data_IF_950237082951
#
_entry.id   IF_950237082951
#
_cell.length_a   1.000
_cell.length_b   1.000
_cell.length_c   1.000
_cell.angle_alpha   90.00
_cell.angle_beta   90.00
_cell.angle_gamma   90.00
#
_symmetry.space_group_name_H-M   'P 1'
#
loop_
_entity.id
_entity.type
_entity.pdbx_description
1 polymer ?
#
# COMPACT_ATOMS: atom_id res chain seq x y z
N UNK A 1 24.24 -16.42 4.85
CA UNK A 1 23.00 -16.87 5.02
C UNK A 1 22.41 -15.22 5.87
N UNK A 2 21.55 -14.48 5.03
CA UNK A 2 20.84 -13.56 5.82
C UNK A 2 19.78 -14.75 6.39
N UNK A 3 19.12 -14.55 7.60
CA UNK A 3 18.23 -15.38 8.30
C UNK A 3 16.60 -14.78 7.39
N UNK A 4 16.07 -15.62 6.83
CA UNK A 4 15.01 -15.00 6.49
C UNK A 4 14.30 -14.39 7.53
N UNK A 5 14.19 -13.04 7.91
CA UNK A 5 13.38 -12.55 8.81
C UNK A 5 11.70 -12.74 8.65
N UNK A 6 10.29 -13.35 9.15
CA UNK A 6 9.28 -13.06 8.85
C UNK A 6 9.32 -12.14 8.05
N UNK A 7 8.08 -11.88 6.96
CA UNK A 7 7.64 -11.09 6.55
C UNK A 7 6.60 -10.01 7.29
N UNK A 8 7.20 -8.79 7.53
CA UNK A 8 6.06 -7.66 8.51
C UNK A 8 5.48 -6.95 7.09
N UNK A 9 4.37 -6.87 6.83
CA UNK A 9 3.23 -6.40 6.02
C UNK A 9 2.41 -5.72 6.70
N UNK A 10 2.99 -4.18 5.94
CA UNK A 10 2.05 -3.44 5.77
C UNK A 10 0.62 -3.23 4.41
N UNK A 11 -0.72 -2.88 4.61
CA UNK A 11 -1.40 -2.76 3.74
C UNK A 11 -1.84 -1.71 3.40
N UNK A 12 -1.49 -1.05 2.26
CA UNK A 12 -1.98 0.36 1.83
C UNK A 12 -2.84 0.16 1.42
N UNK A 13 -3.72 1.69 1.57
CA UNK A 13 -4.88 1.94 0.72
C UNK A 13 -4.86 3.20 0.13
N UNK A 14 -5.86 3.70 -0.64
CA UNK A 14 -5.78 4.63 -1.65
C UNK A 14 -6.45 5.89 -0.95
N UNK A 15 -5.18 6.80 -0.54
CA UNK A 15 -5.75 8.21 -0.10
C UNK A 15 -5.68 9.34 -1.40
N UNK A 16 -4.39 8.96 -1.73
CA UNK A 16 -3.93 9.50 -3.15
C UNK A 16 -5.57 10.17 -4.41
N UNK A 17 -5.29 10.74 -4.94
CA UNK A 17 -5.88 11.12 -6.05
C UNK A 17 -5.38 10.39 -7.23
N UNK A 18 -6.27 9.89 -8.22
CA UNK A 18 -5.50 9.01 -9.77
C UNK A 18 -4.93 10.23 -10.22
N UNK A 19 -3.96 10.43 -10.84
CA UNK A 19 -3.30 11.16 -12.63
C UNK A 19 -4.67 11.18 -13.14
N UNK A 20 -4.64 12.58 -13.95
CA UNK A 20 -5.34 12.87 -14.91
C UNK A 20 -4.44 11.98 -16.30
N UNK A 21 -5.35 11.45 -16.80
CA UNK A 21 -4.99 10.68 -18.10
C UNK A 21 -5.73 10.84 -19.33
N UNK A 22 -5.37 11.17 -20.37
CA UNK A 22 -5.77 11.64 -21.62
C UNK A 22 -7.23 12.91 -21.40
N UNK A 23 -6.94 13.64 -20.42
CA UNK A 23 -7.80 14.86 -20.07
C UNK A 23 -8.62 14.04 -18.91
N UNK A 24 -9.13 12.75 -18.52
CA UNK A 24 -10.14 12.06 -17.96
C UNK A 24 -9.08 11.72 -16.74
N UNK A 25 -9.63 12.09 -15.47
CA UNK A 25 -9.50 11.55 -13.91
C UNK A 25 -10.63 10.75 -13.21
N UNK A 26 -9.90 9.49 -12.87
CA UNK A 26 -10.69 8.04 -12.46
C UNK A 26 -10.84 8.60 -11.02
N UNK A 27 -12.06 8.56 -10.51
CA UNK A 27 -12.55 9.05 -9.11
C UNK A 27 -12.29 8.46 -8.50
N UNK A 28 -11.85 8.48 -7.42
CA UNK A 28 -11.18 8.02 -6.30
C UNK A 28 -11.78 6.85 -5.65
N UNK A 29 -12.12 5.81 -5.30
CA UNK A 29 -12.82 4.71 -4.47
C UNK A 29 -13.62 5.94 -3.35
N UNK A 30 -15.06 5.40 -3.01
CA UNK A 30 -15.26 5.95 -1.50
C UNK A 30 -14.35 4.62 -0.48
N UNK A 31 -13.64 5.73 0.56
CA UNK A 31 -13.22 5.64 1.60
C UNK A 31 -11.56 4.57 1.05
N UNK A 32 -11.28 4.70 -0.26
CA UNK A 32 -10.36 4.23 -1.01
C UNK A 32 -9.61 2.75 -0.67
N UNK A 33 -10.54 1.87 -0.61
CA UNK A 33 -10.13 0.49 -0.18
C UNK A 33 -9.47 0.24 1.42
N UNK A 34 -10.19 0.88 1.90
CA UNK A 34 -10.16 0.77 3.37
C UNK A 34 -10.42 -0.37 4.16
N UNK A 35 -11.86 -0.23 3.98
CA UNK A 35 -12.47 -1.64 4.50
C UNK A 35 -12.07 -2.83 3.92
N UNK A 36 -11.48 -2.94 2.47
CA UNK A 36 -11.21 -4.34 1.97
C UNK A 36 -9.38 -4.40 2.66
N UNK A 37 -8.98 -3.06 2.84
CA UNK A 37 -7.46 -3.42 3.25
C UNK A 37 -7.83 -3.88 4.77
N UNK A 38 -8.62 -3.42 5.35
CA UNK A 38 -9.24 -4.20 6.96
C UNK A 38 -8.95 -5.63 6.86
N UNK A 39 -10.10 -5.82 6.17
CA UNK A 39 -10.10 -7.51 6.00
C UNK A 39 -8.89 -7.90 5.53
N UNK A 40 -8.23 -7.97 4.46
CA UNK A 40 -6.64 -8.40 4.55
C UNK A 40 -5.83 -8.68 5.14
N UNK A 41 -5.83 -7.24 6.36
CA UNK A 41 -5.10 -6.96 7.18
C UNK A 41 -5.47 -7.82 8.33
N UNK A 42 -6.67 -8.29 8.42
CA UNK A 42 -7.28 -9.11 9.72
C UNK A 42 -6.91 -10.78 9.05
N UNK A 43 -7.22 -11.42 7.91
CA UNK A 43 -6.98 -12.83 7.82
C UNK A 43 -5.35 -12.48 7.75
N UNK A 44 -4.55 -12.08 7.17
CA UNK A 44 -3.26 -12.45 6.82
C UNK A 44 -2.80 -12.36 8.77
N UNK A 45 -3.62 -11.65 9.81
CA UNK A 45 -2.93 -11.71 11.21
C UNK A 45 -3.23 -12.89 11.69
N UNK A 46 -5.23 -13.24 11.51
CA UNK A 46 -5.61 -14.46 11.99
C UNK A 46 -4.67 -16.01 11.21
N UNK A 47 -3.78 -15.76 10.16
CA UNK A 47 -3.11 -16.65 9.53
C UNK A 47 -1.58 -16.59 9.91
N UNK A 48 -1.57 -16.24 10.86
CA UNK A 48 0.03 -15.78 11.43
C UNK A 48 0.96 -15.33 10.55
N UNK A 49 0.54 -14.43 10.04
CA UNK A 49 1.38 -13.42 9.27
C UNK A 49 1.64 -12.23 10.32
N UNK A 50 3.11 -11.65 9.88
CA UNK A 50 3.03 -10.55 11.18
C UNK A 50 2.95 -9.38 10.39
N UNK A 51 1.79 -8.99 10.47
CA UNK A 51 0.87 -7.50 9.89
C UNK A 51 1.28 -6.45 10.68
N UNK A 52 1.67 -5.36 9.80
CA UNK A 52 1.56 -4.15 10.94
C UNK A 52 0.72 -2.97 10.74
N UNK A 53 -0.33 -3.01 11.65
CA UNK A 53 -1.49 -2.32 12.09
C UNK A 53 -0.96 -0.53 12.38
N UNK A 54 -1.96 1.14 11.79
CA UNK A 54 -1.98 1.89 12.30
C UNK A 54 -1.97 1.92 14.01
N UNK A 55 -2.94 1.56 14.35
CA UNK A 55 -3.03 1.18 15.87
C UNK A 55 -2.09 0.13 16.53
N UNK A 56 -1.13 0.21 17.93
CA UNK A 56 -0.81 -1.12 18.23
C UNK A 56 -1.88 -2.17 18.64
N UNK A 57 -3.25 -1.85 18.92
CA UNK A 57 -4.42 -2.53 19.21
C UNK A 57 -5.59 -1.93 18.25
N UNK A 58 -5.82 -2.62 17.10
CA UNK A 58 -6.78 -1.92 16.25
C UNK A 58 -8.12 -2.43 16.79
N UNK A 59 -9.31 -1.61 16.53
CA UNK A 59 -10.85 -1.82 16.81
C UNK A 59 -11.25 -2.40 15.47
N UNK A 60 -11.61 -3.73 15.65
CA UNK A 60 -12.29 -4.41 14.40
C UNK A 60 -13.88 -3.50 14.21
N UNK A 61 -14.04 -2.29 14.54
CA UNK A 61 -15.20 -1.77 13.79
C UNK A 61 -14.66 -0.30 13.66
N UNK A 62 -13.35 -0.08 13.48
CA UNK A 62 -12.40 1.28 13.35
C UNK A 62 -11.29 0.78 11.75
N UNK A 63 -11.88 0.92 10.81
CA UNK A 63 -11.22 0.96 9.86
C UNK A 63 -9.74 1.55 9.41
N UNK A 64 -10.06 2.72 10.56
CA UNK A 64 -8.88 3.21 10.29
C UNK A 64 -7.82 2.96 11.53
N UNK A 65 -7.59 1.91 12.24
CA UNK A 65 -6.59 1.59 13.09
C UNK A 65 -5.32 0.67 12.25
N UNK A 66 -6.10 0.32 11.37
CA UNK A 66 -5.63 -1.14 10.26
C UNK A 66 -4.53 -0.78 8.81
N UNK A 67 -5.05 -0.19 8.40
CA UNK A 67 -4.20 0.12 7.01
C UNK A 67 -3.40 1.38 7.05
N UNK A 68 -2.67 1.78 5.96
CA UNK A 68 -1.78 2.97 5.81
C UNK A 68 -2.06 3.75 4.38
N UNK A 69 -1.89 4.92 4.80
CA UNK A 69 -1.90 5.57 3.27
C UNK A 69 -0.92 5.36 2.11
N UNK A 70 -1.18 5.57 1.01
CA UNK A 70 -0.58 5.39 -0.29
C UNK A 70 -0.02 6.52 -0.53
N UNK A 71 0.32 7.80 0.36
CA UNK A 71 0.77 8.79 0.42
C UNK A 71 2.35 8.41 0.73
N UNK A 72 3.19 9.22 0.29
CA UNK A 72 4.55 8.87 0.26
C UNK A 72 4.79 9.15 1.87
N UNK A 73 4.39 10.02 2.53
CA UNK A 73 4.82 10.21 4.46
C UNK A 73 4.06 8.28 4.90
N UNK A 74 2.77 7.98 4.52
CA UNK A 74 1.84 6.84 5.40
C UNK A 74 2.99 5.65 4.72
N UNK A 75 3.64 5.48 3.64
CA UNK A 75 4.45 4.61 3.35
C UNK A 75 5.70 4.62 3.89
N UNK A 76 6.69 5.90 4.19
CA UNK A 76 7.42 6.07 4.92
C UNK A 76 7.46 5.58 6.94
N UNK A 77 5.75 6.06 7.14
CA UNK A 77 5.48 5.68 8.58
C UNK A 77 5.77 4.33 8.71
N UNK A 78 4.83 3.36 7.72
CA UNK A 78 4.73 2.14 7.48
C UNK A 78 6.00 1.65 7.31
N UNK A 79 7.24 1.98 6.76
CA UNK A 79 8.64 1.54 6.63
C UNK A 79 9.08 1.75 8.08
N UNK A 80 8.66 2.99 8.75
CA UNK A 80 9.80 3.57 10.02
C UNK A 80 9.26 2.42 10.71
N UNK A 81 7.97 2.18 11.13
CA UNK A 81 7.69 0.77 11.57
C UNK A 81 7.78 -0.76 11.68
N UNK A 82 8.72 -0.77 10.65
CA UNK A 82 9.09 -1.73 10.37
C UNK A 82 8.55 -2.87 9.13
N UNK A 83 8.35 -2.17 8.63
CA UNK A 83 7.46 -3.15 7.42
C UNK A 83 8.44 -3.32 6.14
N UNK A 84 8.40 -4.42 5.74
CA UNK A 84 9.28 -5.28 4.94
C UNK A 84 8.91 -5.54 3.85
N UNK A 85 7.25 -5.89 3.73
CA UNK A 85 6.25 -6.07 2.57
C UNK A 85 5.14 -4.62 2.50
N UNK A 86 5.14 -4.08 1.56
CA UNK A 86 4.13 -3.40 0.86
C UNK A 86 3.34 -3.94 0.43
N UNK A 87 1.93 -4.40 1.22
CA UNK A 87 0.84 -5.09 -0.10
C UNK A 87 -0.36 -3.77 -0.54
N UNK A 88 0.20 -3.11 -1.98
CA UNK A 88 -0.80 -2.43 -2.51
C UNK A 88 -1.96 -2.43 -2.65
N UNK A 89 -2.88 -2.06 -1.43
CA UNK A 89 -4.36 -2.03 -2.24
C UNK A 89 -4.90 -0.82 -2.20
N UNK A 90 -4.73 -0.16 -3.35
CA UNK A 90 -4.93 0.59 -3.64
C UNK A 90 -4.35 0.80 -5.56
N UNK A 91 -5.14 1.91 -6.39
CA UNK A 91 -4.91 2.13 -7.53
C UNK A 91 -3.30 2.78 -7.80
N UNK A 92 -2.90 1.81 -8.56
CA UNK A 92 -1.23 2.33 -8.47
C UNK A 92 -1.13 2.79 -10.35
N UNK A 93 -0.30 4.04 -10.15
CA UNK A 93 -0.24 4.76 -11.64
C UNK A 93 1.35 5.34 -11.72
N UNK A 94 1.81 5.77 -12.58
CA UNK A 94 3.17 6.07 -13.09
C UNK A 94 4.11 6.80 -12.04
N UNK A 95 3.07 7.67 -11.71
CA UNK A 95 3.62 8.86 -10.63
C UNK A 95 3.71 8.61 -9.03
N UNK A 96 3.13 7.32 -8.83
CA UNK A 96 2.57 6.65 -7.47
C UNK A 96 3.95 7.21 -6.57
N UNK A 97 4.39 7.47 -5.07
CA UNK A 97 5.25 7.49 -4.53
C UNK A 97 6.35 5.85 -4.13
N UNK A 98 5.50 5.36 -4.71
CA UNK A 98 6.18 3.17 -4.72
C UNK A 98 7.07 3.41 -5.94
N UNK A 99 6.95 4.57 -7.08
CA UNK A 99 7.60 4.23 -8.21
C UNK A 99 8.93 5.75 -8.42
N UNK A 100 8.21 6.70 -7.40
CA UNK A 100 8.94 8.18 -7.80
C UNK A 100 9.16 8.77 -6.59
N UNK A 101 9.36 8.34 -5.61
CA UNK A 101 9.54 8.82 -4.40
C UNK A 101 11.13 8.73 -3.87
N UNK A 102 11.87 9.70 -4.03
CA UNK A 102 13.53 9.28 -3.63
C UNK A 102 13.86 8.94 -2.24
N UNK A 103 13.10 9.90 -1.43
CA UNK A 103 12.59 8.79 0.25
C UNK A 103 12.74 7.57 0.60
N UNK A 104 12.36 7.28 -0.35
CA UNK A 104 12.37 5.67 -0.21
C UNK A 104 13.52 4.83 -0.94
N UNK A 105 14.21 5.60 -1.49
CA UNK A 105 15.75 4.98 -1.88
C UNK A 105 16.16 4.31 -1.25
N UNK A 106 16.71 4.52 0.31
CA UNK A 106 17.62 3.86 1.00
C UNK A 106 16.90 2.37 1.57
N UNK A 107 15.38 2.85 1.77
CA UNK A 107 14.73 1.37 2.00
C UNK A 107 14.38 0.26 0.92
N UNK A 108 14.48 0.66 -0.12
CA UNK A 108 14.08 -0.04 -1.44
C UNK A 108 14.51 -1.10 -1.30
N UNK A 109 16.23 -1.44 -1.30
CA UNK A 109 16.59 -2.76 -1.25
C UNK A 109 16.11 -4.05 0.07
N UNK A 110 15.51 -3.59 0.71
CA UNK A 110 14.73 -4.18 1.56
C UNK A 110 13.09 -4.21 2.02
N UNK A 111 12.66 -3.50 1.08
CA UNK A 111 11.35 -3.57 0.98
C UNK A 111 11.27 -4.38 -0.52
N UNK A 112 9.68 -5.30 -0.54
CA UNK A 112 9.10 -6.27 -1.08
C UNK A 112 7.61 -5.71 -1.08
N UNK A 113 7.40 -5.52 -2.69
CA UNK A 113 5.47 -5.28 -3.04
C UNK A 113 4.82 -5.60 -3.13
N UNK A 114 3.40 -6.31 -2.49
CA UNK A 114 2.57 -6.96 -3.28
C UNK A 114 1.78 -6.50 -3.64
N UNK A 115 1.64 -6.23 -5.28
CA UNK A 115 0.83 -6.26 -6.43
C UNK A 115 1.59 -5.71 -7.44
N UNK A 116 1.04 -5.41 -8.77
CA UNK A 116 1.67 -5.52 -10.00
C UNK A 116 2.45 -3.87 -10.48
N UNK A 117 3.65 -3.79 -10.87
CA UNK A 117 4.19 -2.09 -11.12
C UNK A 117 3.41 -1.81 -11.42
N UNK A 118 3.56 -0.26 -10.48
CA UNK A 118 2.68 0.75 -11.35
C UNK A 118 2.75 1.20 -12.62
N UNK A 119 3.80 1.37 -13.01
CA UNK A 119 4.04 1.93 -14.66
C UNK A 119 2.99 0.44 -15.48
N UNK A 120 2.81 -0.60 -15.08
CA UNK A 120 2.39 -1.50 -15.78
C UNK A 120 0.79 -1.47 -15.57
N UNK A 121 0.29 -1.12 -14.37
CA UNK A 121 -1.21 -1.15 -13.93
C UNK A 121 -1.39 0.46 -14.92
N UNK A 122 -0.82 1.32 -14.87
CA UNK A 122 -1.09 2.47 -15.87
C UNK A 122 -1.75 2.07 -17.21
N UNK A 123 -0.59 1.46 -17.35
CA UNK A 123 -0.74 0.80 -19.48
C UNK A 123 -2.24 -0.30 -19.48
N UNK A 124 -1.90 -0.90 -18.31
CA UNK A 124 -3.46 -1.96 -18.82
C UNK A 124 -4.71 -1.27 -18.26
N UNK A 125 -4.68 -0.45 -17.15
CA UNK A 125 -5.95 0.07 -17.08
C UNK A 125 -6.57 1.29 -17.67
N UNK A 126 -5.75 1.64 -18.79
CA UNK A 126 -6.16 2.66 -19.88
C UNK A 126 -7.24 1.58 -20.66
N UNK A 127 -8.49 1.83 -21.18
CA UNK A 127 -9.56 1.66 -22.11
C UNK A 127 -9.52 1.86 -23.21
N UNK A 128 -8.60 2.91 -23.97
CA UNK A 128 -8.72 3.58 -25.25
C UNK A 128 -7.62 2.41 -25.91
N UNK A 129 -6.84 1.88 -25.27
CA UNK A 129 -5.44 1.21 -25.96
C UNK A 129 -6.05 -0.37 -26.19
#
# INVERSE_FOLDING_TARGET
MASSESPKVAVLYQALEPPVIHGVRKPRKPGGYRDSGTDITYVLQSSNVNVLTQAACPDPQNDDDWCWPDTEEGILAAVDKGATHLWANTILFSSHPLQTSSKLNSCSPHIKVVWQPPRLVEQFDDKEL
#
